data_IF_615292468669
#
_entry.id   IF_615292468669
#
_cell.length_a   1.000
_cell.length_b   1.000
_cell.length_c   1.000
_cell.angle_alpha   90.00
_cell.angle_beta   90.00
_cell.angle_gamma   90.00
#
_symmetry.space_group_name_H-M   'P 1'
#
loop_
_entity.id
_entity.type
_entity.pdbx_description
1 polymer ?
#
# COMPACT_ATOMS: atom_id res chain seq x y z
N UNK A 1 21.67 19.31 6.64
CA UNK A 1 21.43 19.09 5.03
C UNK A 1 20.92 20.68 4.54
N UNK A 2 20.28 21.33 4.84
CA UNK A 2 20.14 22.88 4.86
C UNK A 2 21.82 23.58 4.43
N UNK A 3 22.80 23.63 4.92
CA UNK A 3 24.06 24.11 4.68
C UNK A 3 24.97 23.57 3.83
N UNK A 4 24.57 22.16 3.52
CA UNK A 4 25.27 21.48 2.16
C UNK A 4 24.55 21.72 1.47
N UNK A 5 23.38 21.79 1.36
CA UNK A 5 22.25 22.18 -0.32
C UNK A 5 22.65 23.67 -0.59
N UNK A 6 23.31 24.12 0.32
CA UNK A 6 23.43 25.67 -0.17
C UNK A 6 25.00 25.87 -0.43
N UNK A 7 25.87 24.85 0.09
CA UNK A 7 26.84 25.08 -0.12
C UNK A 7 27.09 24.08 -1.57
N UNK A 8 26.50 23.44 -1.80
CA UNK A 8 26.04 22.80 -3.51
C UNK A 8 25.43 23.79 -4.25
N UNK A 9 24.42 24.82 -4.03
CA UNK A 9 23.83 25.73 -4.89
C UNK A 9 24.92 26.47 -5.31
N UNK A 10 25.77 27.49 -4.00
CA UNK A 10 26.78 28.09 -4.25
C UNK A 10 28.22 28.16 -5.37
N UNK A 11 28.45 26.21 -5.63
CA UNK A 11 29.40 25.99 -6.15
C UNK A 11 28.85 26.03 -7.41
N UNK A 12 27.36 25.33 -7.96
CA UNK A 12 27.16 25.66 -8.74
C UNK A 12 27.01 26.38 -9.72
N UNK A 13 26.46 27.54 -8.82
CA UNK A 13 26.27 29.09 -9.49
C UNK A 13 27.78 29.64 -10.06
N UNK A 14 28.95 29.37 -9.19
CA UNK A 14 30.00 29.36 -9.36
C UNK A 14 30.82 28.24 -10.78
N UNK A 15 29.99 27.29 -11.22
CA UNK A 15 30.65 26.70 -12.33
C UNK A 15 29.95 26.92 -13.31
N UNK A 16 31.16 27.55 -14.11
CA UNK A 16 30.50 27.87 -15.65
C UNK A 16 31.14 27.00 -16.88
N UNK A 17 31.31 25.92 -16.33
CA UNK A 17 31.41 25.20 -17.21
C UNK A 17 30.54 23.93 -18.08
N UNK A 18 30.58 24.00 -18.69
CA UNK A 18 29.37 23.21 -19.76
C UNK A 18 30.18 21.48 -19.31
N UNK A 19 28.93 21.36 -18.45
CA UNK A 19 28.83 19.96 -17.59
C UNK A 19 28.54 18.82 -19.59
N UNK A 20 29.79 18.18 -19.89
CA UNK A 20 29.19 17.47 -21.05
C UNK A 20 27.82 16.82 -20.77
N UNK A 21 26.87 15.62 -22.14
CA UNK A 21 25.95 15.09 -22.01
C UNK A 21 26.12 14.02 -21.24
N UNK A 22 27.03 13.12 -20.86
CA UNK A 22 27.71 12.22 -19.94
C UNK A 22 26.46 12.27 -18.67
N UNK A 23 26.55 13.05 -18.06
CA UNK A 23 25.72 13.68 -16.76
C UNK A 23 24.09 13.06 -17.46
N UNK A 24 23.70 13.82 -18.56
CA UNK A 24 22.35 14.26 -18.48
C UNK A 24 21.52 12.21 -19.21
N UNK A 25 22.93 11.65 -19.90
CA UNK A 25 22.54 10.16 -19.86
C UNK A 25 22.74 8.88 -18.87
N UNK A 26 23.44 9.61 -18.09
CA UNK A 26 23.50 8.09 -17.16
C UNK A 26 22.11 8.87 -15.94
N UNK A 27 20.98 10.04 -15.60
CA UNK A 27 19.62 10.16 -15.74
C UNK A 27 19.35 9.79 -16.18
N UNK A 28 18.93 9.80 -17.80
CA UNK A 28 18.65 9.16 -18.90
C UNK A 28 18.37 7.70 -18.46
N UNK A 29 19.35 7.38 -18.16
CA UNK A 29 19.45 5.57 -18.55
C UNK A 29 19.05 5.19 -17.19
N UNK A 30 18.99 5.64 -16.00
CA UNK A 30 18.46 5.30 -14.72
C UNK A 30 16.76 5.12 -14.37
N UNK A 31 16.43 6.23 -15.36
CA UNK A 31 15.12 6.71 -15.76
C UNK A 31 14.33 5.16 -16.58
N UNK A 32 15.04 4.99 -17.76
CA UNK A 32 14.17 4.03 -18.13
C UNK A 32 14.50 2.56 -17.64
N UNK A 33 15.53 2.27 -16.18
CA UNK A 33 15.63 1.19 -15.61
C UNK A 33 14.66 1.46 -14.91
N UNK A 34 13.91 2.16 -14.80
CA UNK A 34 12.90 2.40 -13.90
C UNK A 34 11.76 1.96 -14.58
N UNK A 35 11.54 2.81 -15.75
CA UNK A 35 10.37 2.65 -16.32
C UNK A 35 10.73 0.81 -16.58
N UNK A 36 11.69 0.38 -17.32
CA UNK A 36 12.03 -1.31 -17.27
C UNK A 36 11.22 -2.27 -16.48
N UNK A 37 11.40 -1.67 -15.14
CA UNK A 37 11.10 -2.26 -13.86
C UNK A 37 9.67 -2.10 -13.74
N UNK A 38 8.99 -1.42 -14.24
CA UNK A 38 7.61 -1.18 -14.32
C UNK A 38 7.15 -1.32 -15.09
N UNK A 39 7.52 -1.90 -16.08
CA UNK A 39 7.10 -2.36 -17.01
C UNK A 39 7.19 -4.13 -17.16
N UNK A 40 8.42 -4.58 -16.37
CA UNK A 40 8.37 -5.80 -15.73
C UNK A 40 7.16 -6.12 -15.14
N UNK A 41 7.18 -5.55 -13.87
CA UNK A 41 5.79 -6.03 -12.73
C UNK A 41 5.02 -5.95 -13.86
N UNK A 42 4.48 -5.24 -14.35
CA UNK A 42 3.04 -4.59 -14.91
C UNK A 42 2.74 -5.73 -16.33
N UNK A 43 3.56 -6.57 -16.91
CA UNK A 43 3.41 -7.63 -17.72
C UNK A 43 3.85 -8.73 -17.75
N UNK A 44 5.36 -8.76 -17.05
CA UNK A 44 5.68 -10.13 -17.01
C UNK A 44 5.48 -10.94 -15.38
N UNK A 45 5.15 -10.15 -14.11
CA UNK A 45 5.01 -11.11 -13.08
C UNK A 45 4.28 -12.07 -12.92
N UNK A 46 4.21 -13.06 -12.52
CA UNK A 46 3.09 -14.21 -12.75
C UNK A 46 1.75 -13.48 -12.10
N UNK A 47 0.51 -14.02 -12.51
CA UNK A 47 -0.48 -13.65 -12.00
C UNK A 47 -0.79 -14.15 -10.68
N UNK A 48 -0.37 -15.38 -10.47
CA UNK A 48 -0.98 -16.00 -8.96
C UNK A 48 0.05 -15.49 -8.01
N UNK A 49 1.23 -14.74 -8.27
CA UNK A 49 2.23 -14.47 -7.47
C UNK A 49 2.00 -12.71 -7.23
N UNK A 50 0.89 -12.18 -8.23
CA UNK A 50 0.65 -10.95 -8.53
C UNK A 50 0.10 -10.06 -6.74
N UNK A 51 0.09 -9.01 -6.48
CA UNK A 51 -0.38 -8.93 -5.65
C UNK A 51 -1.79 -7.91 -6.00
N UNK A 52 -2.64 -8.83 -5.25
CA UNK A 52 -3.79 -7.88 -6.06
C UNK A 52 -4.38 -6.97 -6.33
N UNK A 53 -3.42 -5.77 -5.89
CA UNK A 53 -3.47 -3.94 -5.97
C UNK A 53 -2.95 -4.06 -7.24
N UNK A 54 -1.88 -4.91 -7.49
CA UNK A 54 -1.23 -4.58 -9.06
C UNK A 54 -2.31 -5.25 -10.25
N UNK A 55 -3.27 -5.74 -10.13
CA UNK A 55 -4.16 -5.93 -10.86
C UNK A 55 -4.86 -4.37 -11.75
N UNK A 56 -5.02 -3.32 -10.42
CA UNK A 56 -5.07 -1.72 -11.15
C UNK A 56 -4.05 -1.15 -11.67
N UNK A 57 -3.10 -1.63 -11.80
CA UNK A 57 -2.23 -1.04 -12.45
C UNK A 57 -2.22 -1.17 -13.84
N UNK A 58 -2.03 -0.30 -14.90
CA UNK A 58 -2.03 -0.08 -16.41
C UNK A 58 -1.30 -0.66 -16.45
N UNK A 59 -1.09 -1.75 -17.55
CA UNK A 59 -0.13 -2.19 -18.53
C UNK A 59 1.05 -1.10 -19.37
N UNK A 60 0.06 -0.56 -19.46
CA UNK A 60 1.05 0.87 -20.01
C UNK A 60 1.34 2.15 -18.72
N UNK A 61 1.38 1.71 -17.54
CA UNK A 61 1.78 2.36 -16.96
C UNK A 61 3.45 2.80 -16.47
N UNK A 62 4.04 2.28 -17.51
CA UNK A 62 5.83 2.52 -17.74
C UNK A 62 5.57 3.34 -18.89
N UNK A 63 4.96 3.91 -19.81
CA UNK A 63 5.55 4.77 -20.61
C UNK A 63 5.22 6.01 -20.20
N UNK A 64 4.67 6.97 -19.47
CA UNK A 64 4.95 7.95 -18.75
C UNK A 64 6.69 8.32 -18.50
N UNK A 65 6.99 7.03 -17.87
CA UNK A 65 8.68 7.08 -17.24
C UNK A 65 9.67 7.12 -18.51
N UNK A 66 9.38 6.40 -19.57
CA UNK A 66 9.92 6.50 -20.68
C UNK A 66 10.05 8.09 -21.53
N UNK A 67 9.08 8.33 -21.50
CA UNK A 67 8.79 10.05 -22.02
C UNK A 67 9.53 11.02 -20.98
N UNK A 68 9.15 10.53 -19.40
CA UNK A 68 10.29 11.61 -18.69
C UNK A 68 12.03 11.79 -19.17
N UNK A 69 12.19 10.48 -18.98
CA UNK A 69 13.77 9.89 -19.27
C UNK A 69 13.95 10.44 -20.79
N UNK A 70 13.51 10.43 -21.92
CA UNK A 70 13.50 11.27 -23.15
C UNK A 70 13.33 12.62 -23.41
N UNK A 71 12.30 13.01 -22.49
CA UNK A 71 12.24 14.57 -22.40
C UNK A 71 13.68 15.11 -21.67
N UNK A 72 13.88 14.54 -20.66
CA UNK A 72 15.41 14.49 -20.12
C UNK A 72 16.44 14.55 -20.79
N UNK A 73 16.58 13.84 -21.94
CA UNK A 73 17.78 14.06 -22.66
C UNK A 73 17.67 14.48 -23.80
N UNK A 74 16.65 15.05 -24.11
CA UNK A 74 16.50 16.41 -25.24
C UNK A 74 16.51 17.67 -24.28
N UNK A 75 15.70 18.22 -24.10
CA UNK A 75 15.90 18.80 -23.10
C UNK A 75 17.22 19.63 -21.90
N UNK A 76 17.67 18.34 -21.87
CA UNK A 76 18.74 18.66 -20.51
C UNK A 76 19.93 18.88 -21.75
N UNK A 77 19.76 20.04 -22.28
CA UNK A 77 21.04 20.52 -22.83
C UNK A 77 21.65 22.01 -22.13
N UNK A 78 22.74 22.81 -22.21
CA UNK A 78 23.13 23.85 -22.17
C UNK A 78 24.23 23.59 -20.31
N UNK A 79 24.06 24.57 -19.79
CA UNK A 79 24.53 24.76 -18.68
C UNK A 79 24.34 23.98 -17.52
N UNK A 80 25.28 23.87 -16.92
CA UNK A 80 24.93 23.06 -15.43
C UNK A 80 24.01 23.11 -14.79
N UNK A 81 23.99 25.04 -14.44
CA UNK A 81 22.38 25.41 -13.58
C UNK A 81 21.34 24.88 -14.60
N UNK A 82 21.40 24.60 -16.11
CA UNK A 82 20.28 24.83 -16.57
C UNK A 82 19.92 23.24 -16.60
N UNK A 83 20.71 22.09 -16.52
CA UNK A 83 20.97 20.68 -16.78
C UNK A 83 20.32 20.38 -14.57
N UNK A 84 21.08 21.01 -13.99
CA UNK A 84 20.24 20.61 -12.20
C UNK A 84 19.00 21.23 -12.31
N UNK A 85 18.44 21.89 -12.72
CA UNK A 85 17.09 22.80 -13.09
C UNK A 85 16.44 21.71 -13.37
N UNK A 86 16.57 21.30 -14.92
CA UNK A 86 15.93 19.98 -15.61
C UNK A 86 15.91 18.18 -14.37
N UNK A 87 17.18 18.21 -14.26
CA UNK A 87 16.96 16.97 -13.48
C UNK A 87 15.63 17.15 -12.13
N UNK A 88 16.28 18.16 -11.48
CA UNK A 88 15.71 18.63 -9.90
C UNK A 88 14.06 18.49 -10.55
N UNK A 89 13.62 19.22 -11.77
CA UNK A 89 12.12 18.89 -12.64
C UNK A 89 11.99 17.81 -12.55
N UNK A 90 12.69 16.83 -13.30
CA UNK A 90 12.21 15.28 -13.72
C UNK A 90 11.88 14.75 -12.50
N UNK A 91 12.91 14.90 -11.19
CA UNK A 91 12.58 13.91 -9.86
C UNK A 91 11.88 13.84 -9.41
N UNK A 92 11.05 15.31 -9.68
CA UNK A 92 9.64 15.78 -8.97
C UNK A 92 8.53 15.30 -9.88
N UNK A 93 8.25 15.00 -10.82
CA UNK A 93 7.53 14.39 -11.88
C UNK A 93 7.62 13.08 -11.74
N UNK A 94 8.80 12.54 -11.47
CA UNK A 94 8.79 11.01 -11.05
C UNK A 94 8.33 10.76 -10.26
N UNK A 95 8.70 11.22 -8.86
CA UNK A 95 7.83 11.40 -7.93
C UNK A 95 6.79 11.18 -7.46
N UNK A 96 6.01 12.20 -8.47
CA UNK A 96 4.49 12.08 -8.94
C UNK A 96 3.70 10.85 -9.62
N UNK A 97 4.09 10.33 -10.94
CA UNK A 97 4.44 9.39 -11.55
C UNK A 97 4.21 8.47 -10.77
N UNK A 98 5.41 7.88 -9.94
CA UNK A 98 5.52 6.88 -8.75
C UNK A 98 4.18 6.70 -7.56
N UNK A 99 4.13 7.76 -7.16
CA UNK A 99 2.54 7.81 -6.47
C UNK A 99 1.36 7.34 -6.88
N UNK A 100 1.22 8.27 -8.17
CA UNK A 100 -0.14 7.67 -8.74
C UNK A 100 -0.01 6.12 -9.20
N UNK A 101 0.79 5.85 -9.78
CA UNK A 101 1.14 4.22 -10.71
C UNK A 101 1.25 3.36 -9.71
N UNK A 102 1.88 3.65 -8.18
CA UNK A 102 2.19 2.28 -6.99
C UNK A 102 1.61 2.47 -6.32
N UNK A 103 1.96 3.87 -5.80
CA UNK A 103 1.49 3.96 -4.41
C UNK A 103 -0.21 4.20 -3.94
N UNK A 104 -0.45 4.70 -5.03
CA UNK A 104 -2.21 5.07 -4.81
C UNK A 104 -2.87 3.38 -5.48
N UNK A 105 -2.57 2.68 -6.19
CA UNK A 105 -3.01 1.29 -6.61
C UNK A 105 -2.86 0.62 -4.96
N UNK A 106 -1.31 0.46 -4.68
CA UNK A 106 -0.86 -0.21 -3.64
C UNK A 106 -1.95 0.12 -2.35
N UNK A 107 -2.42 1.64 -1.86
CA UNK A 107 -2.96 1.98 -0.72
C UNK A 107 -4.44 1.01 -1.01
N UNK A 108 -5.02 1.13 -1.91
CA UNK A 108 -6.06 0.16 -1.98
C UNK A 108 -6.31 -1.34 -1.33
N UNK A 109 -5.11 -2.18 -1.30
CA UNK A 109 -4.35 -3.17 -0.75
C UNK A 109 -4.05 -3.08 0.89
N UNK A 110 -3.86 -2.12 1.25
CA UNK A 110 -3.54 -1.87 2.48
C UNK A 110 -4.48 -0.57 3.45
N UNK A 111 -5.54 -0.66 3.09
CA UNK A 111 -6.74 0.47 3.19
C UNK A 111 -7.68 -0.20 4.40
N UNK A 112 -7.46 0.42 5.20
CA UNK A 112 -8.42 -0.57 6.45
C UNK A 112 -9.49 0.48 7.12
N UNK A 113 -9.77 1.44 6.59
CA UNK A 113 -10.34 2.95 7.18
C UNK A 113 -11.64 2.24 7.03
N UNK A 114 -12.24 1.87 6.23
CA UNK A 114 -13.38 1.14 6.21
C UNK A 114 -13.90 0.60 7.29
N UNK A 115 -13.37 -0.85 7.69
CA UNK A 115 -13.38 -1.88 8.80
C UNK A 115 -13.54 -1.13 10.06
N UNK A 116 -12.32 0.05 10.45
CA UNK A 116 -12.44 0.71 11.44
C UNK A 116 -13.20 1.74 11.47
N UNK A 117 -13.86 2.18 10.20
CA UNK A 117 -15.06 2.97 10.88
C UNK A 117 -16.42 2.57 11.50
N UNK A 118 -16.35 0.83 10.59
CA UNK A 118 -17.51 0.08 11.67
C UNK A 118 -17.25 -0.49 12.87
N UNK A 119 -15.86 -0.15 12.99
CA UNK A 119 -15.32 -0.51 14.49
C UNK A 119 -15.74 0.52 15.53
N UNK A 120 -15.36 1.19 15.34
CA UNK A 120 -15.73 2.82 15.91
C UNK A 120 -17.12 2.69 16.01
N UNK A 121 -18.16 2.64 15.03
CA UNK A 121 -19.66 2.60 15.52
C UNK A 121 -19.64 1.65 15.99
N UNK A 122 -19.65 0.42 15.83
CA UNK A 122 -19.85 -0.95 17.11
C UNK A 122 -19.41 -0.48 18.42
N UNK A 123 -18.16 0.25 18.86
CA UNK A 123 -18.12 0.60 19.98
C UNK A 123 -18.74 1.92 20.39
N UNK A 124 -19.38 3.13 19.82
CA UNK A 124 -20.40 3.89 20.34
C UNK A 124 -21.86 3.27 20.00
N UNK A 125 -22.22 2.19 19.81
CA UNK A 125 -23.59 1.13 20.67
C UNK A 125 -22.89 0.78 21.81
N UNK A 126 -21.87 0.45 22.28
CA UNK A 126 -21.29 -0.22 23.25
C UNK A 126 -21.14 -1.53 23.08
N UNK A 127 -21.11 -2.11 21.92
CA UNK A 127 -20.76 -3.35 21.57
C UNK A 127 -19.23 -4.20 21.63
N UNK A 128 -19.19 -5.05 22.63
CA UNK A 128 -17.97 -5.10 22.50
C UNK A 128 -16.85 -5.87 21.04
N UNK A 129 -15.90 -5.51 20.59
CA UNK A 129 -15.03 -5.60 19.79
C UNK A 129 -13.70 -6.21 19.99
N UNK A 130 -13.22 -7.88 19.54
CA UNK A 130 -12.65 -8.31 19.73
C UNK A 130 -11.42 -8.37 18.24
N UNK A 131 -10.14 -8.61 18.67
CA UNK A 131 -9.37 -9.08 17.46
C UNK A 131 -8.37 -10.29 17.60
N UNK A 132 -8.74 -11.66 16.85
CA UNK A 132 -7.39 -12.25 16.84
C UNK A 132 -6.02 -11.95 16.45
N UNK A 133 -5.40 -12.54 17.67
CA UNK A 133 -3.81 -12.64 17.01
C UNK A 133 -3.12 -10.98 17.10
N UNK A 134 -2.28 -10.65 16.79
CA UNK A 134 -1.22 -9.89 17.06
C UNK A 134 -1.87 -8.27 16.12
N UNK A 135 -1.61 -7.96 17.22
CA UNK A 135 -2.63 -6.09 16.64
C UNK A 135 -1.43 -4.83 16.81
N UNK A 136 -1.63 -3.86 16.03
CA UNK A 136 -1.02 -3.33 16.17
C UNK A 136 -1.05 -2.13 16.19
N UNK A 137 -2.30 -1.26 16.83
CA UNK A 137 -3.33 -0.28 16.57
C UNK A 137 -3.81 0.12 15.68
N UNK A 138 -3.72 -0.85 14.32
CA UNK A 138 -3.97 0.05 12.78
C UNK A 138 -5.10 0.26 12.94
N UNK A 139 -6.41 -0.07 13.78
CA UNK A 139 -7.62 0.58 13.64
C UNK A 139 -7.97 1.71 14.18
N UNK A 140 -6.74 1.48 15.82
CA UNK A 140 -7.65 2.98 16.53
C UNK A 140 -7.05 4.58 15.70
N UNK A 141 -5.87 4.49 15.17
CA UNK A 141 -5.87 5.35 14.71
C UNK A 141 -6.60 5.87 13.37
N UNK A 142 -7.04 5.13 12.60
CA UNK A 142 -7.93 5.14 11.55
C UNK A 142 -9.33 5.08 11.88
N UNK A 143 -9.80 4.56 13.18
CA UNK A 143 -11.39 4.63 13.16
C UNK A 143 -11.58 5.71 14.44
N UNK A 144 -10.14 6.26 14.85
CA UNK A 144 -10.20 7.17 16.00
C UNK A 144 -10.84 6.16 16.93
N UNK A 145 -10.74 5.33 17.95
CA UNK A 145 -11.55 4.56 18.61
C UNK A 145 -10.97 4.82 19.66
N UNK A 146 -11.99 5.13 20.63
CA UNK A 146 -11.48 5.94 22.03
C UNK A 146 -11.40 4.27 23.11
N UNK A 147 -11.89 2.95 22.94
CA UNK A 147 -11.97 2.14 23.95
C UNK A 147 -11.04 0.95 23.12
N UNK A 148 -9.70 0.42 23.76
CA UNK A 148 -8.94 -1.01 23.15
C UNK A 148 -9.41 -1.77 22.62
N UNK A 149 -9.72 -2.61 21.58
CA UNK A 149 -9.43 -4.18 20.87
C UNK A 149 -9.61 -4.99 22.45
N UNK A 150 -10.70 -6.28 22.34
CA UNK A 150 -10.11 -7.34 23.02
C UNK A 150 -9.15 -7.55 22.62
N UNK A 151 -8.09 -7.80 22.89
CA UNK A 151 -7.36 -9.39 22.10
C UNK A 151 -7.15 -10.78 22.61
N UNK A 152 -7.35 -11.61 21.88
CA UNK A 152 -7.47 -12.88 21.42
C UNK A 152 -5.95 -13.27 21.14
N UNK A 153 -5.81 -14.76 21.39
CA UNK A 153 -4.91 -16.03 20.73
C UNK A 153 -6.52 -16.80 20.25
N UNK A 154 -6.01 -17.77 19.43
CA UNK A 154 -7.16 -18.56 18.64
C UNK A 154 -7.82 -19.92 19.87
N UNK A 155 -7.33 -20.15 21.04
CA UNK A 155 -8.03 -21.31 21.86
C UNK A 155 -9.12 -20.25 22.77
N UNK A 156 -8.51 -19.18 22.77
CA UNK A 156 -9.49 -18.20 23.59
C UNK A 156 -10.94 -18.01 23.11
N UNK A 157 -10.80 -17.97 21.61
CA UNK A 157 -12.22 -17.54 20.76
C UNK A 157 -13.03 -18.01 21.40
N UNK A 158 -13.52 -19.33 21.11
CA UNK A 158 -14.73 -19.73 21.62
C UNK A 158 -15.52 -19.54 23.00
N UNK A 159 -14.37 -19.37 24.01
CA UNK A 159 -14.85 -19.06 25.25
C UNK A 159 -15.47 -17.85 25.19
N UNK A 160 -14.70 -16.73 24.88
CA UNK A 160 -14.64 -15.87 24.25
C UNK A 160 -16.36 -14.74 24.23
N UNK A 161 -16.42 -15.61 22.50
CA UNK A 161 -17.67 -14.96 21.92
C UNK A 161 -18.72 -16.05 22.82
N UNK A 162 -18.66 -17.31 23.23
CA UNK A 162 -19.64 -18.07 24.07
C UNK A 162 -20.32 -17.03 25.65
N UNK A 163 -19.38 -16.04 26.09
CA UNK A 163 -19.24 -15.47 26.76
C UNK A 163 -20.00 -13.98 26.66
N UNK A 164 -19.87 -13.16 25.29
CA UNK A 164 -20.50 -11.98 24.56
C UNK A 164 -20.85 -12.78 23.71
N UNK A 165 -22.48 -13.04 23.16
CA UNK A 165 -22.96 -13.36 21.88
C UNK A 165 -23.25 -12.35 21.06
N UNK A 166 -23.60 -11.12 21.46
CA UNK A 166 -23.50 -9.61 21.19
C UNK A 166 -21.95 -9.06 20.44
N UNK A 167 -21.32 -9.66 20.46
CA UNK A 167 -19.61 -9.36 20.50
C UNK A 167 -19.41 -9.60 18.44
N UNK A 168 -18.95 -8.77 18.35
CA UNK A 168 -17.93 -8.19 16.97
C UNK A 168 -16.10 -8.87 17.25
N UNK A 169 -15.73 -9.69 16.06
CA UNK A 169 -14.93 -10.15 16.17
C UNK A 169 -13.83 -10.06 14.85
N UNK A 170 -12.90 -9.73 14.62
CA UNK A 170 -11.67 -9.14 13.51
C UNK A 170 -10.78 -10.38 13.39
N UNK A 171 -10.90 -10.90 12.57
CA UNK A 171 -9.50 -11.86 12.08
C UNK A 171 -9.06 -12.13 10.42
N UNK A 172 -8.09 -12.25 10.72
CA UNK A 172 -7.31 -12.28 9.23
C UNK A 172 -6.60 -13.62 8.94
N UNK A 173 -6.90 -14.22 7.55
CA UNK A 173 -6.89 -15.04 7.30
C UNK A 173 -6.38 -15.20 5.78
N UNK A 174 -5.32 -16.55 5.59
CA UNK A 174 -4.92 -16.91 4.43
C UNK A 174 -5.83 -17.99 3.65
N UNK A 175 -7.33 -17.09 3.08
CA UNK A 175 -7.90 -17.81 2.20
C UNK A 175 -8.73 -17.43 1.19
N UNK A 176 -9.64 -17.86 0.21
CA UNK A 176 -10.01 -17.47 -0.55
C UNK A 176 -10.78 -16.18 -0.23
N UNK A 177 -10.75 -14.85 -0.22
CA UNK A 177 -11.81 -13.26 -0.01
C UNK A 177 -13.18 -13.66 -0.51
N UNK A 178 -13.83 -13.86 -0.32
CA UNK A 178 -15.51 -14.13 -1.21
C UNK A 178 -16.42 -13.95 0.20
N UNK A 179 -17.61 -12.81 -0.20
CA UNK A 179 -18.68 -13.65 0.15
C UNK A 179 -20.01 -15.06 0.26
N UNK A 180 -19.52 -15.51 -0.94
CA UNK A 180 -19.63 -16.57 -1.18
C UNK A 180 -19.38 -18.27 -0.31
N UNK A 181 -18.22 -17.73 -0.17
CA UNK A 181 -17.24 -18.87 0.80
C UNK A 181 -17.58 -18.51 2.53
N UNK A 182 -17.86 -17.34 2.66
CA UNK A 182 -17.82 -17.47 4.28
C UNK A 182 -18.86 -15.92 4.76
N UNK A 183 -20.21 -16.23 5.36
CA UNK A 183 -20.68 -15.05 5.64
C UNK A 183 -19.83 -14.09 6.54
N UNK A 184 -19.84 -12.57 6.36
CA UNK A 184 -19.39 -11.65 7.40
C UNK A 184 -19.67 -10.45 7.08
N UNK A 185 -20.33 -9.95 7.83
CA UNK A 185 -20.42 -8.20 8.14
C UNK A 185 -19.86 -7.51 7.49
N UNK A 186 -18.56 -7.51 7.28
CA UNK A 186 -17.57 -7.09 6.34
C UNK A 186 -16.43 -8.07 6.03
N UNK A 187 -15.77 -8.29 4.58
CA UNK A 187 -15.01 -9.29 4.50
C UNK A 187 -14.06 -8.30 3.17
N UNK A 188 -12.81 -8.18 2.97
CA UNK A 188 -11.64 -7.82 2.25
C UNK A 188 -10.28 -8.13 1.86
N UNK A 189 -9.92 -8.30 0.92
CA UNK A 189 -8.81 -8.85 0.96
C UNK A 189 -7.57 -7.80 1.38
N UNK A 190 -6.48 -8.24 1.97
CA UNK A 190 -5.62 -7.55 2.18
C UNK A 190 -4.28 -7.55 2.54
N UNK A 191 -3.57 -6.74 2.51
CA UNK A 191 -1.81 -7.28 2.34
C UNK A 191 -1.67 -8.30 1.35
N UNK A 192 -0.72 -9.03 1.05
CA UNK A 192 -0.17 -10.59 0.37
C UNK A 192 -1.53 -11.45 0.41
N UNK A 193 -2.71 -11.06 0.12
CA UNK A 193 -3.95 -12.12 0.33
C UNK A 193 -4.58 -13.00 1.38
N UNK A 194 -4.02 -11.85 1.95
CA UNK A 194 -4.66 -12.31 3.43
C UNK A 194 -6.42 -11.57 3.06
N UNK A 195 -6.98 -12.65 4.09
CA UNK A 195 -8.71 -11.75 4.06
C UNK A 195 -8.63 -11.01 5.73
N UNK A 196 -9.30 -10.24 5.81
CA UNK A 196 -9.39 -9.01 6.69
C UNK A 196 -11.10 -8.85 6.90
N UNK A 197 -11.77 -10.32 7.96
CA UNK A 197 -12.80 -10.31 8.18
C UNK A 197 -13.65 -9.63 9.50
N UNK A 198 -14.47 -8.89 9.64
CA UNK A 198 -15.45 -8.33 10.90
C UNK A 198 -16.63 -9.52 10.42
N UNK A 199 -16.52 -10.45 11.72
CA UNK A 199 -17.81 -11.35 11.88
C UNK A 199 -18.57 -10.88 13.15
N UNK A 200 -19.97 -11.49 13.56
CA UNK A 200 -20.96 -11.63 14.83
C UNK A 200 -20.68 -12.73 15.17
N UNK A 201 -20.82 -12.77 16.57
CA UNK A 201 -19.71 -14.05 17.33
C UNK A 201 -20.13 -15.29 16.87
N UNK A 202 -21.42 -15.12 16.56
CA UNK A 202 -22.83 -16.39 15.84
C UNK A 202 -21.70 -16.75 14.70
N UNK A 203 -21.91 -15.51 13.71
CA UNK A 203 -21.38 -16.09 12.51
C UNK A 203 -19.62 -16.94 12.53
N UNK A 204 -18.76 -16.20 13.66
CA UNK A 204 -17.65 -16.72 13.81
C UNK A 204 -17.53 -18.16 14.58
N UNK A 205 -18.32 -18.66 15.28
CA UNK A 205 -18.98 -19.90 16.04
C UNK A 205 -18.71 -20.59 14.85
N UNK A 206 -19.97 -20.58 13.75
CA UNK A 206 -20.30 -21.63 13.15
C UNK A 206 -19.24 -21.70 11.63
N UNK A 207 -18.14 -20.65 11.65
CA UNK A 207 -17.07 -20.26 10.97
C UNK A 207 -16.15 -21.65 11.69
N UNK A 208 -15.76 -21.65 12.83
CA UNK A 208 -15.03 -22.45 13.47
C UNK A 208 -15.62 -23.66 13.43
N UNK A 209 -16.79 -24.26 13.92
CA UNK A 209 -17.32 -25.36 13.70
C UNK A 209 -17.18 -25.66 12.32
N UNK A 210 -17.08 -25.31 11.00
CA UNK A 210 -16.95 -25.55 9.83
C UNK A 210 -15.77 -26.34 9.34
N UNK A 211 -14.65 -25.27 9.93
CA UNK A 211 -13.32 -26.11 10.21
C UNK A 211 -12.72 -27.33 10.49
N UNK A 212 -13.33 -27.43 11.59
CA UNK A 212 -13.53 -28.74 12.59
C UNK A 212 -14.11 -29.77 12.00
N UNK A 213 -14.92 -29.36 11.09
CA UNK A 213 -15.51 -31.30 10.11
C UNK A 213 -14.67 -31.61 9.19
N UNK A 214 -14.29 -33.06 9.23
CA UNK A 214 -13.71 -33.53 8.64
C UNK A 214 -13.92 -33.66 7.01
N UNK A 215 -13.09 -33.05 6.06
CA UNK A 215 -13.02 -33.32 4.84
C UNK A 215 -13.35 -34.82 4.43
#
# INVERSE_FOLDING_TARGET
>A
LPAVAMLFALALDRSREEVGRMGMLVVTFVYLLIAAGVAYVAIMFPVDKKPYWLADVSILAWLPFVLLALAGAWLGRGSLLSQTRMITAQSLVLLVLLHLTIFVPAMSGYGLKEIATKVHALQEQGIPVAHVGKYQDEYHFLGRLEASLVLLYEPEVPVWLNNNPDAYIISYRYTQCGPVVEPADYIRLYRNGQCVTLRTATQHLDYLQRQEAPR
#
